data_IF_717146252865
#
_entry.id   IF_717146252865
#
_cell.length_a   1.000
_cell.length_b   1.000
_cell.length_c   1.000
_cell.angle_alpha   90.00
_cell.angle_beta   90.00
_cell.angle_gamma   90.00
#
_symmetry.space_group_name_H-M   'P 1'
#
loop_
_entity.id
_entity.type
_entity.pdbx_description
1 polymer ?
#
# COMPACT_ATOMS: atom_id res chain seq x y z
N UNK A 1 1.32 -51.53 -20.23
CA UNK A 1 0.82 -51.02 -19.31
C UNK A 1 -0.89 -51.10 -20.01
N UNK A 2 -1.45 -51.75 -18.78
CA UNK A 2 -3.41 -52.00 -19.01
C UNK A 2 -3.68 -50.04 -19.06
N UNK A 3 -4.95 -50.34 -20.66
CA UNK A 3 -5.93 -49.39 -20.45
C UNK A 3 -6.66 -49.08 -18.98
N UNK A 4 -6.95 -49.80 -18.56
CA UNK A 4 -7.59 -49.61 -16.83
C UNK A 4 -6.97 -48.99 -16.30
N UNK A 5 -5.21 -48.87 -15.88
CA UNK A 5 -4.09 -47.90 -15.64
C UNK A 5 -4.22 -46.63 -15.77
N UNK A 6 -4.58 -46.64 -16.85
CA UNK A 6 -4.28 -44.88 -17.65
C UNK A 6 -6.09 -44.24 -17.15
N UNK A 7 -6.78 -45.00 -16.63
CA UNK A 7 -8.18 -44.50 -15.94
C UNK A 7 -8.01 -44.30 -14.91
N UNK A 8 -7.53 -44.84 -13.96
CA UNK A 8 -6.85 -44.00 -12.46
C UNK A 8 -6.15 -42.97 -12.59
N UNK A 9 -5.13 -42.97 -12.83
CA UNK A 9 -4.49 -41.92 -12.73
C UNK A 9 -4.98 -40.55 -13.50
N UNK A 10 -5.85 -40.76 -14.81
CA UNK A 10 -6.44 -39.45 -14.94
C UNK A 10 -7.79 -39.34 -13.45
N UNK A 11 -8.24 -40.13 -13.15
CA UNK A 11 -9.39 -39.91 -11.79
C UNK A 11 -8.87 -39.33 -10.98
N UNK A 12 -6.81 -39.57 -10.45
CA UNK A 12 -6.17 -39.34 -9.27
C UNK A 12 -6.24 -37.59 -9.35
N UNK A 13 -5.55 -37.24 -10.85
CA UNK A 13 -5.58 -36.13 -11.17
C UNK A 13 -7.01 -35.13 -11.28
N UNK A 14 -7.45 -35.51 -11.50
CA UNK A 14 -8.86 -34.67 -11.22
C UNK A 14 -9.53 -34.50 -10.23
N UNK A 15 -9.11 -35.60 -9.08
CA UNK A 15 -9.45 -35.30 -7.52
C UNK A 15 -8.35 -34.38 -6.71
N UNK A 16 -7.16 -34.23 -7.33
CA UNK A 16 -6.53 -33.38 -6.95
C UNK A 16 -6.49 -31.93 -7.74
N UNK A 17 -7.58 -31.78 -8.00
CA UNK A 17 -8.08 -30.52 -8.85
C UNK A 17 -9.32 -29.76 -7.75
N UNK A 18 -9.31 -30.86 -6.66
CA UNK A 18 -10.25 -30.33 -5.32
C UNK A 18 -9.60 -28.88 -4.96
N UNK A 19 -9.80 -27.70 -5.34
CA UNK A 19 -9.72 -26.73 -5.22
C UNK A 19 -10.68 -26.70 -3.52
N UNK A 20 -9.91 -26.30 -2.57
CA UNK A 20 -10.03 -25.74 -1.40
C UNK A 20 -10.26 -24.44 -1.90
N UNK A 21 -11.76 -24.24 -1.26
CA UNK A 21 -12.48 -23.15 -1.13
C UNK A 21 -11.91 -22.37 -0.09
N UNK A 22 -11.01 -21.51 -0.25
CA UNK A 22 -10.56 -21.01 1.05
C UNK A 22 -11.30 -19.70 1.36
N UNK A 23 -12.71 -20.35 2.42
CA UNK A 23 -13.45 -18.93 2.74
C UNK A 23 -12.53 -17.61 2.52
N UNK A 24 -12.76 -16.51 1.83
CA UNK A 24 -12.24 -15.62 1.47
C UNK A 24 -12.57 -14.98 2.87
N UNK A 25 -11.74 -14.04 3.66
CA UNK A 25 -12.17 -13.29 4.25
C UNK A 25 -13.45 -12.16 3.95
N UNK A 26 -14.54 -12.12 4.88
CA UNK A 26 -15.03 -10.88 4.54
C UNK A 26 -15.25 -9.45 5.81
N UNK A 27 -14.20 -8.65 4.63
CA UNK A 27 -13.46 -7.83 5.34
C UNK A 27 -14.63 -7.16 6.31
N UNK A 28 -15.61 -6.29 4.92
CA UNK A 28 -16.28 -5.29 5.05
C UNK A 28 -17.54 -5.85 6.19
N UNK A 29 -17.36 -7.58 6.86
CA UNK A 29 -18.06 -7.24 8.02
C UNK A 29 -17.14 -7.74 9.59
N UNK A 30 -15.61 -7.83 8.76
CA UNK A 30 -15.36 -7.78 9.84
C UNK A 30 -14.71 -6.51 10.32
N UNK A 31 -14.74 -5.46 9.90
CA UNK A 31 -14.02 -4.10 10.09
C UNK A 31 -15.48 -3.13 10.18
N UNK A 32 -16.89 -3.65 9.84
CA UNK A 32 -18.18 -2.82 10.25
C UNK A 32 -18.00 -1.86 9.85
N UNK A 33 -17.81 -0.75 10.53
CA UNK A 33 -17.93 0.99 10.72
C UNK A 33 -16.69 1.25 10.45
N UNK A 34 -16.10 0.77 10.84
CA UNK A 34 -14.45 1.51 10.17
C UNK A 34 -14.48 1.09 8.48
N UNK A 35 -14.64 -0.13 7.93
CA UNK A 35 -15.01 -0.26 6.73
C UNK A 35 -16.14 0.52 6.21
N UNK A 36 -17.08 1.14 6.38
CA UNK A 36 -18.54 2.11 6.05
C UNK A 36 -17.67 3.34 6.16
N UNK A 37 -17.05 4.13 7.72
CA UNK A 37 -16.15 5.18 7.21
C UNK A 37 -15.41 5.52 6.27
N UNK A 38 -14.06 4.78 6.13
CA UNK A 38 -12.99 4.23 5.50
C UNK A 38 -13.88 4.57 3.80
N UNK A 39 -14.34 3.85 3.41
CA UNK A 39 -15.22 3.42 1.90
C UNK A 39 -15.98 4.73 2.07
N UNK A 40 -16.39 5.98 2.72
CA UNK A 40 -17.40 7.22 3.16
C UNK A 40 -16.45 7.90 2.60
N UNK A 41 -15.35 8.24 3.26
CA UNK A 41 -14.09 9.00 3.28
C UNK A 41 -13.11 9.00 1.48
N UNK A 42 -13.74 7.65 1.34
CA UNK A 42 -12.73 8.04 0.14
C UNK A 42 -13.71 8.11 -1.64
N UNK A 43 -14.77 8.19 -1.05
CA UNK A 43 -16.61 8.82 -1.92
C UNK A 43 -16.21 10.08 -1.83
N UNK A 44 -15.95 10.54 -0.15
CA UNK A 44 -15.89 12.39 -0.47
C UNK A 44 -14.92 12.98 -1.16
N UNK A 45 -13.56 12.20 -1.34
CA UNK A 45 -12.46 12.61 -1.71
C UNK A 45 -12.13 12.32 -2.71
N UNK A 46 -12.74 11.51 -3.60
CA UNK A 46 -12.29 10.45 -5.11
C UNK A 46 -12.09 11.77 -5.55
N UNK A 47 -12.66 13.19 -6.35
CA UNK A 47 -12.78 13.60 -7.33
C UNK A 47 -11.47 14.53 -7.08
N UNK A 48 -11.21 14.90 -5.92
CA UNK A 48 -10.08 15.72 -5.52
C UNK A 48 -8.67 15.15 -5.59
N UNK A 49 -8.63 13.97 -5.24
CA UNK A 49 -7.42 12.94 -5.17
C UNK A 49 -7.18 12.54 -6.67
N UNK A 50 -8.21 12.27 -7.65
CA UNK A 50 -8.25 11.96 -8.86
C UNK A 50 -7.60 12.90 -9.59
N UNK A 51 -7.83 14.30 -9.23
CA UNK A 51 -6.82 15.38 -10.24
C UNK A 51 -5.83 14.71 -9.79
N UNK A 52 -5.14 14.53 -8.46
CA UNK A 52 -3.52 14.45 -8.36
C UNK A 52 -2.93 12.88 -9.30
N UNK A 53 -3.86 11.75 -9.00
CA UNK A 53 -3.46 10.93 -9.73
C UNK A 53 -2.65 10.74 -10.92
N UNK A 54 -4.27 11.98 -11.95
CA UNK A 54 -4.35 12.05 -13.47
C UNK A 54 -2.86 12.85 -13.73
N UNK A 55 -2.32 13.53 -13.09
CA UNK A 55 -0.98 14.20 -13.64
C UNK A 55 -0.46 13.07 -13.61
N UNK A 56 -0.41 12.16 -12.99
CA UNK A 56 0.90 11.14 -13.11
C UNK A 56 0.57 9.65 -14.18
N UNK A 57 -0.52 9.99 -14.82
CA UNK A 57 -1.20 8.96 -15.35
C UNK A 57 -2.03 7.53 -14.58
N UNK A 58 -2.06 7.67 -13.34
CA UNK A 58 -2.42 6.73 -12.40
C UNK A 58 -3.99 6.77 -12.36
N UNK A 59 -4.57 5.57 -12.38
CA UNK A 59 -5.97 4.78 -12.13
C UNK A 59 -6.35 5.37 -10.68
N UNK A 60 -7.21 6.25 -10.44
CA UNK A 60 -7.68 6.51 -9.12
C UNK A 60 -8.08 5.42 -8.27
N UNK A 61 -8.96 4.29 -8.69
CA UNK A 61 -9.47 3.34 -8.08
C UNK A 61 -8.33 2.06 -7.72
N UNK A 62 -7.20 2.28 -8.61
CA UNK A 62 -6.06 1.41 -8.33
C UNK A 62 -5.16 2.16 -7.36
N UNK A 63 -5.16 3.36 -6.88
CA UNK A 63 -4.42 4.14 -6.15
C UNK A 63 -5.07 4.01 -4.58
N UNK A 64 -6.74 4.21 -4.89
CA UNK A 64 -7.34 4.60 -3.23
C UNK A 64 -7.27 2.97 -3.17
N UNK A 65 -7.43 2.18 -3.80
CA UNK A 65 -7.55 0.58 -2.69
C UNK A 65 -6.25 0.15 -2.66
N UNK A 66 -5.05 0.67 -3.10
CA UNK A 66 -3.64 0.59 -2.32
C UNK A 66 -3.91 1.05 -1.06
N UNK A 67 -4.32 2.27 -0.64
CA UNK A 67 -3.81 2.51 0.58
C UNK A 67 -5.26 2.62 1.88
N UNK A 68 -6.55 2.06 1.06
CA UNK A 68 -7.75 1.63 1.64
C UNK A 68 -7.56 0.91 3.23
N UNK A 69 -6.87 -0.11 3.31
CA UNK A 69 -6.73 -0.94 4.31
C UNK A 69 -6.33 0.29 5.81
N UNK A 70 -5.24 1.37 5.00
CA UNK A 70 -4.50 2.57 5.61
C UNK A 70 -5.98 3.33 6.70
N UNK A 71 -7.07 3.62 5.51
CA UNK A 71 -8.10 4.39 6.03
C UNK A 71 -8.75 3.63 7.26
N UNK A 72 -8.61 2.36 6.82
CA UNK A 72 -9.38 1.67 8.24
C UNK A 72 -9.20 1.81 9.21
N UNK A 73 -7.68 1.69 9.42
CA UNK A 73 -6.65 1.97 10.30
C UNK A 73 -6.46 3.42 11.22
N UNK A 74 -6.79 4.52 10.16
CA UNK A 74 -6.72 5.64 10.53
C UNK A 74 -7.82 6.36 11.58
N UNK A 75 -9.16 5.09 11.06
CA UNK A 75 -9.98 5.98 12.14
C UNK A 75 -10.62 5.38 13.86
N UNK A 76 -9.21 4.76 14.33
CA UNK A 76 -9.07 4.10 15.45
C UNK A 76 -7.76 5.07 15.80
N UNK A 77 -7.54 5.83 15.14
CA UNK A 77 -5.80 6.74 15.78
C UNK A 77 -6.96 8.47 15.72
N UNK A 78 -6.78 8.68 17.51
CA UNK A 78 -7.42 10.12 17.29
C UNK A 78 -6.42 11.11 17.85
N UNK A 79 -5.04 10.89 18.68
CA UNK A 79 -4.27 11.70 19.44
C UNK A 79 -3.35 12.61 17.69
N UNK A 80 -3.74 13.67 17.77
CA UNK A 80 -2.79 14.74 17.17
C UNK A 80 -2.01 15.01 18.19
N UNK A 81 -1.74 15.15 19.10
CA UNK A 81 -0.66 15.64 19.71
C UNK A 81 0.71 14.66 20.09
N UNK A 82 0.63 13.50 20.22
CA UNK A 82 1.80 12.72 19.65
C UNK A 82 2.34 13.00 18.32
N UNK A 83 1.86 13.17 17.01
CA UNK A 83 2.17 13.20 15.71
C UNK A 83 3.13 14.99 15.95
N UNK A 84 2.58 15.71 16.40
CA UNK A 84 3.11 16.63 16.04
C UNK A 84 5.00 16.26 16.91
N UNK A 85 4.75 16.15 17.91
CA UNK A 85 6.46 16.03 18.86
C UNK A 85 6.99 14.72 18.25
N UNK A 86 6.93 13.73 17.54
CA UNK A 86 6.65 12.70 16.87
C UNK A 86 7.69 13.49 15.07
N UNK A 87 6.98 14.39 14.91
CA UNK A 87 7.31 15.15 13.75
C UNK A 87 8.82 15.88 13.90
N UNK A 88 8.48 16.17 14.82
CA UNK A 88 9.46 17.37 15.49
C UNK A 88 10.94 16.68 16.12
N UNK A 89 10.89 15.13 16.41
CA UNK A 89 12.08 14.55 16.27
C UNK A 89 12.69 13.46 14.77
N UNK A 90 11.37 13.44 13.92
CA UNK A 90 12.20 13.32 12.78
C UNK A 90 12.66 14.53 11.91
N UNK A 91 12.08 15.53 12.47
CA UNK A 91 12.74 16.91 11.65
C UNK A 91 14.23 17.31 12.12
N UNK A 92 14.57 17.08 13.41
CA UNK A 92 15.99 16.82 13.81
C UNK A 92 16.65 16.17 13.80
N UNK A 93 16.58 14.36 14.24
CA UNK A 93 16.98 13.73 14.59
C UNK A 93 16.93 12.69 13.00
N UNK A 94 16.49 13.03 12.11
CA UNK A 94 15.74 12.17 10.68
C UNK A 94 15.58 10.91 11.23
N UNK A 95 15.07 10.28 10.43
CA UNK A 95 14.67 8.76 10.42
C UNK A 95 15.31 7.86 11.79
N UNK A 96 16.45 7.80 12.55
CA UNK A 96 16.88 7.91 13.67
C UNK A 96 16.11 8.13 14.67
N UNK A 97 15.52 9.51 15.02
CA UNK A 97 15.04 10.01 15.74
C UNK A 97 13.52 9.50 15.95
N UNK A 98 13.23 9.29 14.69
CA UNK A 98 11.86 8.86 14.83
C UNK A 98 11.08 8.47 13.06
N UNK A 99 10.37 7.56 13.21
CA UNK A 99 10.38 7.14 11.79
C UNK A 99 8.62 6.62 11.86
N UNK A 100 7.44 7.24 12.08
CA UNK A 100 5.77 7.06 12.43
C UNK A 100 5.51 7.44 11.61
N UNK A 101 4.25 6.43 11.20
CA UNK A 101 3.70 7.31 9.95
C UNK A 101 2.53 8.22 10.09
N UNK A 102 2.78 9.19 9.08
CA UNK A 102 2.30 10.27 8.89
C UNK A 102 0.45 10.24 8.07
N UNK A 103 -0.17 11.35 8.15
CA UNK A 103 -1.17 10.96 7.40
C UNK A 103 -2.25 10.04 7.23
N UNK A 104 -3.44 10.22 5.92
CA UNK A 104 -4.51 9.33 6.43
C UNK A 104 -4.04 8.34 5.29
N UNK A 105 -2.89 8.45 4.77
CA UNK A 105 -2.16 7.06 4.04
C UNK A 105 -1.24 6.52 4.68
N UNK A 106 -0.63 7.22 6.10
CA UNK A 106 0.13 6.38 6.97
C UNK A 106 1.44 6.04 6.74
N UNK A 107 2.30 7.19 5.92
CA UNK A 107 3.33 7.34 5.31
C UNK A 107 4.42 7.30 5.95
N UNK A 108 5.38 6.29 6.25
CA UNK A 108 6.55 6.83 7.56
C UNK A 108 7.31 8.01 6.34
N UNK A 109 8.00 8.85 6.76
CA UNK A 109 9.27 9.59 6.31
C UNK A 109 10.52 8.72 5.63
N UNK A 110 10.48 7.51 6.43
CA UNK A 110 11.43 6.61 5.62
C UNK A 110 11.24 6.21 4.08
N UNK A 111 9.53 5.82 4.14
CA UNK A 111 8.84 5.32 2.61
C UNK A 111 9.25 6.21 1.66
N UNK A 112 8.83 7.49 2.65
CA UNK A 112 8.78 9.02 1.55
C UNK A 112 10.81 9.07 0.82
N UNK A 113 11.16 9.35 1.64
CA UNK A 113 13.08 9.02 1.62
C UNK A 113 13.38 8.10 0.60
N UNK A 114 12.79 7.26 0.58
CA UNK A 114 13.13 6.21 -0.49
C UNK A 114 12.17 6.07 -2.07
N UNK A 115 10.55 6.53 -1.67
CA UNK A 115 10.18 7.20 -3.22
C UNK A 115 11.14 8.31 -3.85
N UNK A 116 11.40 9.33 -3.25
CA UNK A 116 12.05 10.55 -3.50
C UNK A 116 13.63 10.30 -4.17
N UNK A 117 14.26 9.27 -3.24
CA UNK A 117 15.56 9.09 -3.98
C UNK A 117 15.52 8.03 -5.52
N UNK A 118 14.25 7.33 -5.20
CA UNK A 118 13.94 6.24 -6.42
C UNK A 118 13.79 7.25 -7.68
N UNK A 119 12.42 8.12 -7.41
CA UNK A 119 12.20 9.15 -8.23
C UNK A 119 13.20 10.16 -9.09
N UNK A 120 14.06 10.61 -8.40
CA UNK A 120 15.27 11.71 -8.56
C UNK A 120 15.87 10.68 -9.54
N UNK A 121 16.58 9.74 -9.22
CA UNK A 121 17.11 8.24 -9.72
C UNK A 121 16.83 7.50 -11.14
N UNK A 122 15.29 7.97 -11.47
CA UNK A 122 14.07 7.48 -12.45
C UNK A 122 14.30 8.39 -13.74
N UNK A 123 13.75 7.41 -14.82
CA UNK A 123 13.51 8.54 -16.08
C UNK A 123 12.40 9.87 -15.89
N UNK A 124 11.57 9.00 -14.66
CA UNK A 124 10.10 9.81 -15.04
C UNK A 124 10.62 11.17 -13.86
N UNK A 125 11.56 11.57 -13.35
CA UNK A 125 12.09 12.79 -12.88
C UNK A 125 11.88 13.64 -14.24
N UNK A 126 13.13 13.46 -15.04
CA UNK A 126 13.12 14.29 -16.49
C UNK A 126 11.82 14.42 -17.42
N UNK A 127 11.19 13.46 -17.35
CA UNK A 127 10.10 13.39 -17.91
C UNK A 127 8.86 14.15 -17.39
N UNK A 128 8.68 14.48 -15.95
CA UNK A 128 7.90 15.27 -14.93
C UNK A 128 8.54 16.76 -14.77
N UNK A 129 9.84 16.65 -15.21
CA UNK A 129 10.62 18.16 -15.20
C UNK A 129 10.68 18.15 -13.62
N UNK A 130 10.49 17.67 -12.21
CA UNK A 130 11.03 17.86 -11.15
C UNK A 130 11.68 16.76 -10.60
N UNK A 131 12.30 17.00 -9.29
CA UNK A 131 13.15 16.25 -8.87
C UNK A 131 12.83 16.91 -7.38
N UNK A 132 12.98 16.25 -5.88
CA UNK A 132 13.44 16.37 -4.60
C UNK A 132 14.30 16.71 -3.94
N UNK A 133 14.51 17.88 -3.11
CA UNK A 133 15.42 18.05 -2.15
C UNK A 133 15.86 16.68 -1.76
N UNK A 134 16.86 16.61 -1.64
CA UNK A 134 17.49 14.75 -1.39
C UNK A 134 18.56 15.27 0.48
N UNK A 135 18.49 16.67 0.38
CA UNK A 135 19.84 16.89 1.45
C UNK A 135 19.48 16.48 2.62
N UNK A 136 19.97 16.17 3.34
CA UNK A 136 19.79 15.13 4.58
C UNK A 136 19.79 16.56 5.85
N UNK A 137 18.89 17.46 6.03
CA UNK A 137 18.97 18.67 6.65
C UNK A 137 17.41 19.00 7.66
N UNK A 138 17.38 19.57 8.15
CA UNK A 138 16.05 20.01 9.06
C UNK A 138 14.85 20.59 7.98
N UNK A 139 15.57 21.77 7.14
CA UNK A 139 14.81 22.23 6.19
C UNK A 139 14.02 21.46 5.17
N UNK A 140 14.87 20.32 4.34
CA UNK A 140 14.38 18.93 3.54
C UNK A 140 13.97 18.36 3.90
N UNK A 141 14.45 17.92 5.38
CA UNK A 141 13.01 17.04 6.79
C UNK A 141 11.47 17.26 6.47
N UNK A 142 11.69 18.94 7.24
CA UNK A 142 10.31 19.79 7.36
C UNK A 142 9.30 19.88 5.90
N UNK A 143 10.28 20.03 4.85
CA UNK A 143 9.33 19.85 3.63
C UNK A 143 9.22 18.61 3.32
N UNK A 144 9.31 17.52 3.52
CA UNK A 144 9.06 16.27 3.59
C UNK A 144 7.81 16.05 4.47
N UNK A 145 7.85 16.10 5.96
CA UNK A 145 7.00 16.33 6.55
C UNK A 145 5.52 17.06 6.47
N UNK A 146 5.61 18.14 5.86
CA UNK A 146 4.65 19.01 5.39
C UNK A 146 3.70 18.59 4.16
N UNK A 147 4.37 17.83 2.93
CA UNK A 147 3.92 17.03 2.06
C UNK A 147 3.26 15.24 2.78
N UNK A 148 3.72 15.37 3.88
CA UNK A 148 3.69 13.81 3.89
C UNK A 148 2.00 14.06 4.95
N UNK A 149 1.75 15.51 5.63
CA UNK A 149 0.76 16.25 6.13
C UNK A 149 -0.28 16.55 5.55
N UNK A 150 -0.14 16.98 4.11
CA UNK A 150 -0.97 17.43 3.62
C UNK A 150 -1.68 16.11 2.70
N UNK A 151 -2.89 16.60 2.17
CA UNK A 151 -3.38 14.73 1.71
C UNK A 151 -2.92 15.11 -0.11
N UNK A 152 -2.89 16.37 -0.39
CA UNK A 152 -2.17 16.28 -2.11
C UNK A 152 -1.16 15.67 -2.22
N UNK A 153 -0.26 16.28 -1.37
CA UNK A 153 1.31 15.45 -0.94
C UNK A 153 1.18 13.95 -0.97
N UNK A 154 0.34 13.55 0.42
CA UNK A 154 -0.09 12.26 0.06
C UNK A 154 -0.09 11.50 -1.40
N UNK A 155 -0.79 12.33 -1.89
CA UNK A 155 -1.85 11.70 -3.10
C UNK A 155 -0.59 11.48 -4.60
N UNK A 156 0.32 12.59 -4.58
CA UNK A 156 1.50 12.73 -5.00
C UNK A 156 2.29 11.76 -4.88
N UNK A 157 2.82 11.57 -3.49
CA UNK A 157 3.68 10.54 -3.23
C UNK A 157 3.25 9.12 -3.58
N UNK A 158 1.76 8.83 -3.69
CA UNK A 158 1.16 8.02 -3.56
C UNK A 158 1.30 7.23 -5.52
N UNK A 159 1.10 8.30 -6.06
CA UNK A 159 1.07 8.36 -7.23
C UNK A 159 2.17 7.89 -8.34
N UNK A 160 3.15 8.65 -7.60
CA UNK A 160 4.72 8.48 -7.76
C UNK A 160 5.50 7.02 -6.88
N UNK A 161 4.86 6.54 -6.06
CA UNK A 161 4.91 5.17 -5.70
C UNK A 161 4.35 4.27 -6.55
N UNK A 162 3.13 4.49 -7.09
CA UNK A 162 2.92 3.41 -8.65
C UNK A 162 3.77 3.36 -9.78
N UNK A 163 4.28 4.79 -10.23
CA UNK A 163 4.50 4.99 -11.34
C UNK A 163 5.82 4.41 -10.86
N UNK A 164 6.70 3.98 -10.06
CA UNK A 164 7.77 3.63 -9.92
C UNK A 164 7.81 1.62 -10.03
N UNK A 165 6.72 1.89 -8.78
CA UNK A 165 6.36 0.18 -9.16
C UNK A 165 6.23 -0.26 -10.15
N UNK A 166 5.38 0.06 -11.14
CA UNK A 166 4.90 -0.19 -12.62
C UNK A 166 6.74 -0.22 -13.70
N UNK A 167 7.49 0.96 -13.06
CA UNK A 167 8.65 0.92 -14.25
C UNK A 167 9.79 -0.32 -13.36
N UNK A 168 10.09 -0.66 -12.28
CA UNK A 168 10.40 -1.91 -11.72
C UNK A 168 9.66 -2.97 -11.80
N UNK A 169 8.76 -3.03 -12.24
CA UNK A 169 8.42 -4.11 -12.15
C UNK A 169 7.40 -4.18 -13.25
N UNK A 170 7.34 -4.31 -14.69
CA UNK A 170 6.71 -4.38 -16.21
C UNK A 170 5.59 -5.41 -16.26
N UNK A 171 5.99 -6.79 -15.16
CA UNK A 171 4.81 -7.47 -14.83
C UNK A 171 3.82 -7.11 -14.79
N UNK A 172 3.54 -5.91 -13.90
CA UNK A 172 2.57 -5.09 -12.94
C UNK A 172 1.32 -5.15 -14.35
N UNK A 173 1.72 -4.44 -15.16
CA UNK A 173 1.29 -4.41 -16.68
C UNK A 173 0.30 -5.73 -17.29
N UNK A 174 1.04 -6.81 -17.47
CA UNK A 174 0.42 -7.63 -17.47
C UNK A 174 -1.04 -8.59 -16.82
N UNK A 175 -1.01 -8.23 -15.72
CA UNK A 175 -1.54 -9.24 -14.51
C UNK A 175 -2.72 -8.74 -14.75
N UNK A 176 -4.22 -9.15 -14.22
CA UNK A 176 -5.48 -8.49 -14.42
C UNK A 176 -5.36 -7.36 -12.90
N UNK A 177 -6.29 -6.28 -13.37
CA UNK A 177 -5.97 -4.95 -12.07
C UNK A 177 -6.18 -5.68 -10.70
N UNK A 178 -7.22 -6.54 -10.39
CA UNK A 178 -7.42 -6.91 -8.61
C UNK A 178 -6.02 -7.80 -8.58
N UNK A 179 -5.25 -8.35 -9.25
CA UNK A 179 -3.78 -8.51 -8.69
C UNK A 179 -3.01 -7.98 -8.75
N UNK A 180 -2.98 -6.80 -9.83
CA UNK A 180 -2.20 -5.28 -9.78
C UNK A 180 -2.41 -5.03 -8.21
N UNK A 181 -3.41 -4.29 -8.18
CA UNK A 181 -3.30 -4.41 -6.52
C UNK A 181 -3.38 -4.94 -5.42
N UNK A 182 -3.05 -6.27 -5.18
CA UNK A 182 -2.84 -6.72 -4.56
C UNK A 182 -1.46 -6.70 -4.49
N UNK A 183 -0.35 -6.89 -5.32
CA UNK A 183 1.26 -6.18 -5.83
C UNK A 183 1.42 -5.50 -5.25
N UNK A 184 0.67 -4.04 -5.52
CA UNK A 184 1.07 -3.04 -4.99
C UNK A 184 0.66 -2.50 -3.72
N UNK A 185 -0.65 -2.80 -3.05
CA UNK A 185 -0.56 -2.85 -2.00
C UNK A 185 0.51 -3.59 -1.04
N UNK A 186 0.97 -4.64 -1.71
CA UNK A 186 1.86 -5.29 -0.81
C UNK A 186 3.35 -4.50 -0.88
N UNK A 187 3.43 -4.32 -1.63
CA UNK A 187 4.85 -3.28 -1.96
C UNK A 187 4.92 -2.11 -1.09
N UNK A 188 3.41 -1.34 -0.97
CA UNK A 188 3.15 -0.13 0.04
C UNK A 188 3.45 -0.91 1.44
N UNK A 189 2.79 -1.47 1.66
CA UNK A 189 2.35 -2.12 3.29
C UNK A 189 3.80 -2.61 3.79
N UNK A 190 4.71 -3.35 3.11
CA UNK A 190 6.04 -4.50 3.65
C UNK A 190 7.28 -3.73 3.26
N UNK A 191 7.58 -3.56 2.16
CA UNK A 191 8.55 -2.86 1.18
C UNK A 191 8.50 -2.45 -0.27
N UNK A 192 8.98 -1.25 0.31
CA UNK A 192 9.07 -0.35 -1.52
C UNK A 192 10.15 -1.03 -2.26
N UNK A 193 11.41 -1.26 -1.97
CA UNK A 193 12.52 -2.18 -2.70
C UNK A 193 11.94 -3.84 -2.87
N UNK A 194 11.20 -4.43 -2.65
CA UNK A 194 10.88 -5.74 -2.32
C UNK A 194 11.01 -6.29 -4.24
N UNK A 195 11.65 -7.34 -4.36
CA UNK A 195 11.66 -7.83 -5.40
C UNK A 195 10.51 -8.72 -6.17
N UNK A 196 10.22 -9.06 -7.73
CA UNK A 196 8.53 -9.48 -7.88
C UNK A 196 8.54 -10.53 -7.51
N UNK A 197 9.61 -11.45 -6.97
CA UNK A 197 9.52 -12.86 -6.43
C UNK A 197 8.67 -12.88 -4.75
N UNK A 198 9.50 -11.59 -4.02
CA UNK A 198 8.94 -11.24 -3.15
C UNK A 198 7.63 -10.84 -2.37
N UNK A 199 7.24 -10.47 -3.52
CA UNK A 199 6.02 -9.11 -3.75
C UNK A 199 4.99 -10.80 -3.92
N UNK A 200 5.19 -11.16 -4.98
CA UNK A 200 4.15 -12.72 -5.16
C UNK A 200 4.16 -13.47 -3.96
N UNK A 201 5.22 -13.94 -3.23
CA UNK A 201 5.09 -14.77 -1.64
C UNK A 201 3.92 -13.50 -0.70
N UNK A 202 4.42 -12.49 -0.58
CA UNK A 202 3.89 -11.79 0.59
C UNK A 202 2.66 -11.05 0.27
N UNK A 203 2.26 -11.32 -1.02
CA UNK A 203 1.10 -10.51 -0.86
C UNK A 203 -0.11 -11.44 -0.11
N UNK A 204 0.05 -12.94 0.33
CA UNK A 204 -0.67 -13.67 0.86
C UNK A 204 0.10 -13.53 2.27
N UNK A 205 0.66 -12.62 3.17
CA UNK A 205 1.11 -13.00 4.45
C UNK A 205 -0.09 -11.94 4.89
N UNK A 206 -0.51 -12.36 6.31
CA UNK A 206 -1.40 -11.69 7.76
C UNK A 206 -0.08 -10.70 8.07
N UNK A 207 0.56 -9.54 7.86
CA UNK A 207 1.24 -8.98 8.84
C UNK A 207 0.40 -7.37 9.36
N UNK A 208 -0.90 -7.02 9.14
CA UNK A 208 -1.27 -6.07 9.41
C UNK A 208 -2.42 -5.91 10.22
N UNK A 209 -2.19 -5.40 10.55
CA UNK A 209 -3.23 -4.93 12.24
C UNK A 209 -3.91 -3.67 12.26
N UNK A 210 -4.62 -3.34 12.82
CA UNK A 210 -5.58 -1.78 13.65
C UNK A 210 -5.34 -1.80 14.61
N UNK A 211 -4.73 -2.28 15.57
CA UNK A 211 -4.57 -2.35 16.96
C UNK A 211 -3.68 -0.95 17.21
N UNK A 212 -3.43 -0.48 17.79
CA UNK A 212 -2.69 0.77 18.35
C UNK A 212 -1.46 0.51 19.06
N UNK A 213 -1.36 -0.47 19.55
CA UNK A 213 -0.63 -1.52 20.40
C UNK A 213 -1.08 -2.54 20.27
N UNK A 214 0.49 -3.37 19.84
CA UNK A 214 -0.01 -4.71 19.71
C UNK A 214 0.06 -5.38 21.16
N UNK A 215 -0.68 -6.23 21.26
CA UNK A 215 -0.94 -7.56 22.11
C UNK A 215 -1.30 -9.10 22.42
N UNK A 216 -1.07 -9.81 22.95
CA UNK A 216 -1.31 -11.41 22.33
C UNK A 216 -2.69 -11.54 22.09
N UNK A 217 -3.40 -10.62 21.87
CA UNK A 217 -5.52 -10.50 21.40
C UNK A 217 -5.05 -10.07 19.73
N UNK A 218 -4.30 -8.88 20.05
CA UNK A 218 -3.38 -8.73 18.47
C UNK A 218 -4.20 -9.43 17.01
N UNK A 219 -5.31 -9.26 16.08
CA UNK A 219 -5.52 -9.94 15.18
C UNK A 219 -5.00 -9.33 13.79
N UNK A 220 -4.27 -10.61 13.28
CA UNK A 220 -3.61 -10.11 11.89
C UNK A 220 -4.44 -10.38 10.36
N UNK A 221 -4.23 -9.31 9.63
CA UNK A 221 -4.93 -9.68 8.27
C UNK A 221 -3.97 -9.53 7.61
N UNK A 222 -4.29 -9.80 6.15
CA UNK A 222 -3.47 -9.88 4.74
C UNK A 222 -4.01 -8.14 4.44
N UNK A 223 -3.08 -7.29 3.82
CA UNK A 223 -3.10 -6.37 3.38
C UNK A 223 -3.69 -6.39 2.25
N UNK A 224 -3.01 -7.15 1.15
CA UNK A 224 -3.32 -7.71 0.07
C UNK A 224 -4.81 -7.41 -0.40
N UNK A 225 -5.34 -8.79 0.66
CA UNK A 225 -6.61 -9.11 0.62
C UNK A 225 -7.76 -7.98 0.30
N UNK A 226 -7.73 -7.08 1.67
CA UNK A 226 -8.67 -6.20 1.89
C UNK A 226 -8.41 -5.27 0.57
N UNK A 227 -6.96 -4.66 0.28
CA UNK A 227 -7.39 -3.96 -0.80
C UNK A 227 -8.15 -4.35 -1.93
N UNK A 228 -7.70 -5.44 -2.57
CA UNK A 228 -8.53 -6.32 -3.34
C UNK A 228 -10.09 -6.77 -3.55
N UNK A 229 -10.49 -6.90 -2.25
CA UNK A 229 -11.38 -7.23 -1.77
C UNK A 229 -12.74 -5.72 -1.94
N UNK A 230 -12.00 -4.40 -1.54
CA UNK A 230 -12.42 -3.29 -1.76
C UNK A 230 -12.45 -2.92 -3.47
N UNK A 231 -11.19 -3.20 -3.72
CA UNK A 231 -11.48 -3.03 -5.61
C UNK A 231 -12.41 -3.75 -6.39
N UNK A 232 -12.88 -4.63 -5.97
CA UNK A 232 -14.02 -5.83 -6.82
C UNK A 232 -15.44 -4.72 -6.32
#
# INVERSE_FOLDING_TARGET
MNIRDKHIIVLWLLLMMGGTTAFSVNYPKVFGSDWTDANRFVSEHHEEWKQEFDLFGVDARVAEAVVFPELIRYSLWKDEIERAAVNGLYISKGREGADFSIGRFQMKPSFAEEVEQAWNASPLAKEYGFSFNLADNNEARRSRVRRLSDMQGQCRYLAIFIRLQLLRHPQLQQVSQKEQVRLLATAYNRSFSASWQSLCRMQHERHFHTDVIKTSSTRFYCYADIAAQWFS
#
